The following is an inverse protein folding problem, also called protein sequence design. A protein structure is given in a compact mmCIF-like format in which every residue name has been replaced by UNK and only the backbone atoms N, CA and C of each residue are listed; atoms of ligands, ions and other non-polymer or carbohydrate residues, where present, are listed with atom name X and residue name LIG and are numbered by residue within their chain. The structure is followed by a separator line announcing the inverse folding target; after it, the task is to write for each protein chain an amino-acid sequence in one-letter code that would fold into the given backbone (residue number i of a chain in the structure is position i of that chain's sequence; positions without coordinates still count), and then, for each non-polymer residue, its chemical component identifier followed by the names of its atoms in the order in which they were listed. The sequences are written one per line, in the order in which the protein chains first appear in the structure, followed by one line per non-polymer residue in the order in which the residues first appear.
data_IF_811775530042
#
_entry.id   IF_811775530042
#
_cell.length_a   1.000
_cell.length_b   1.000
_cell.length_c   1.000
_cell.angle_alpha   90.00
_cell.angle_beta   90.00
_cell.angle_gamma   90.00
#
_symmetry.space_group_name_H-M   'P 1'
#
loop_
_entity.id
_entity.type
_entity.pdbx_description
1 polymer ?
#
# COMPACT_ATOMS: atom_id res chain seq x y z
N UNK A 1 46.07 2.52 -25.98
CA UNK A 1 45.32 2.52 -27.04
C UNK A 1 44.03 2.30 -26.73
N UNK A 2 42.73 3.15 -27.17
CA UNK A 2 42.46 4.57 -27.80
C UNK A 2 41.81 5.55 -26.67
N UNK A 3 42.21 6.63 -26.87
CA UNK A 3 41.19 7.80 -26.63
C UNK A 3 40.36 8.44 -27.65
N UNK A 4 39.54 8.48 -27.68
CA UNK A 4 38.73 9.60 -28.50
C UNK A 4 38.36 11.13 -27.43
N UNK A 5 38.50 11.74 -27.81
CA UNK A 5 37.97 13.37 -27.55
C UNK A 5 36.70 13.33 -28.75
N UNK A 6 36.06 14.11 -28.07
CA UNK A 6 34.78 14.94 -28.87
C UNK A 6 33.93 16.09 -27.21
N UNK A 7 34.02 17.64 -27.78
CA UNK A 7 34.45 18.22 -28.85
C UNK A 7 33.22 19.44 -28.44
N UNK A 8 33.35 20.54 -27.51
CA UNK A 8 32.66 21.48 -26.93
C UNK A 8 32.30 22.34 -28.30
N UNK A 9 31.35 23.12 -27.89
CA UNK A 9 30.90 24.49 -28.39
C UNK A 9 30.26 25.22 -27.42
N UNK A 10 31.09 26.02 -27.31
CA UNK A 10 30.31 27.25 -26.22
C UNK A 10 29.42 28.34 -26.94
N UNK A 11 28.12 28.38 -26.83
CA UNK A 11 27.29 29.76 -27.40
C UNK A 11 27.29 30.71 -26.16
N UNK A 12 28.23 31.61 -26.55
CA UNK A 12 27.52 33.24 -25.45
C UNK A 12 26.91 34.08 -26.47
N UNK A 13 25.48 34.10 -25.92
CA UNK A 13 24.73 35.28 -26.30
C UNK A 13 24.22 36.57 -25.13
N UNK A 14 24.71 37.33 -25.63
CA UNK A 14 25.01 38.65 -24.91
C UNK A 14 23.67 39.50 -24.77
N UNK A 15 24.00 39.72 -23.31
CA UNK A 15 22.96 41.04 -22.90
C UNK A 15 23.23 42.63 -23.66
N UNK A 16 21.54 43.05 -24.11
CA UNK A 16 22.29 43.84 -24.55
C UNK A 16 20.72 45.14 -24.18
N UNK A 17 21.09 45.53 -22.89
CA UNK A 17 20.18 46.96 -22.19
C UNK A 17 19.83 47.80 -22.90
N UNK A 18 18.83 48.27 -23.17
CA UNK A 18 18.20 48.99 -24.13
C UNK A 18 17.60 50.04 -22.73
N UNK A 19 17.82 51.03 -22.17
CA UNK A 19 17.10 52.13 -21.28
C UNK A 19 16.72 52.76 -22.20
N UNK A 20 15.04 53.20 -22.60
CA UNK A 20 14.84 54.67 -23.13
C UNK A 20 14.43 55.30 -21.97
N UNK A 21 15.34 56.64 -21.85
CA UNK A 21 14.64 57.79 -21.22
C UNK A 21 13.75 58.75 -22.28
N UNK A 22 13.15 58.76 -21.34
CA UNK A 22 12.16 60.63 -22.13
C UNK A 22 10.57 60.24 -22.43
N UNK A 23 9.95 60.69 -21.64
CA UNK A 23 8.99 62.14 -21.62
C UNK A 23 8.14 62.28 -20.66
N UNK A 24 8.40 63.77 -19.73
CA UNK A 24 7.37 64.25 -18.55
C UNK A 24 6.34 64.88 -19.75
N UNK A 25 5.73 64.16 -19.75
CA UNK A 25 4.11 64.93 -19.97
C UNK A 25 3.54 65.11 -19.23
N UNK A 26 2.71 66.01 -19.35
CA UNK A 26 2.27 66.66 -17.47
C UNK A 26 1.06 66.12 -17.34
N UNK A 27 0.05 66.41 -16.08
CA UNK A 27 -0.59 65.40 -15.91
C UNK A 27 -2.04 65.71 -16.18
N UNK A 28 -2.44 64.28 -17.22
CA UNK A 28 -3.63 64.42 -17.70
C UNK A 28 -5.05 65.02 -16.14
N UNK A 29 -5.94 66.28 -17.11
CA UNK A 29 -7.65 65.72 -15.91
C UNK A 29 -7.21 64.61 -15.35
N UNK A 30 -7.59 64.51 -14.17
CA UNK A 30 -7.82 63.05 -12.95
C UNK A 30 -9.17 62.57 -14.03
N UNK A 31 -9.29 61.31 -14.52
CA UNK A 31 -10.64 60.39 -15.13
C UNK A 31 -11.73 60.48 -13.39
N UNK A 32 -13.00 60.94 -13.83
CA UNK A 32 -13.96 60.35 -12.72
C UNK A 32 -13.65 59.74 -11.94
N UNK A 33 -13.62 59.40 -10.41
CA UNK A 33 -12.83 58.56 -9.88
C UNK A 33 -14.34 57.16 -9.74
N UNK A 34 -14.28 56.44 -10.71
CA UNK A 34 -14.90 55.42 -11.31
C UNK A 34 -14.87 54.28 -9.57
N UNK A 35 -15.71 54.46 -8.86
CA UNK A 35 -16.23 53.37 -7.99
C UNK A 35 -15.56 52.13 -8.45
N UNK A 36 -14.53 51.80 -7.57
CA UNK A 36 -14.01 50.05 -7.56
C UNK A 36 -15.50 49.29 -7.93
N UNK A 37 -16.01 48.44 -8.58
CA UNK A 37 -16.72 47.36 -8.77
C UNK A 37 -16.29 46.46 -7.69
N UNK A 38 -17.05 46.30 -6.29
CA UNK A 38 -16.69 44.92 -5.42
C UNK A 38 -16.54 43.46 -6.07
N UNK A 39 -15.88 43.00 -6.10
CA UNK A 39 -15.96 41.65 -6.47
C UNK A 39 -17.05 40.87 -6.10
N UNK A 40 -18.25 40.87 -7.03
CA UNK A 40 -19.40 39.72 -6.21
C UNK A 40 -18.85 38.39 -6.36
N UNK A 41 -18.38 37.73 -5.13
CA UNK A 41 -17.96 36.33 -4.66
C UNK A 41 -19.17 35.41 -5.56
N UNK A 42 -19.70 34.79 -6.28
CA UNK A 42 -20.55 33.62 -6.79
C UNK A 42 -20.81 33.14 -5.64
N UNK A 43 -22.18 33.04 -5.70
CA UNK A 43 -22.41 31.64 -4.29
C UNK A 43 -22.22 30.62 -4.13
N UNK A 44 -21.91 30.26 -3.16
CA UNK A 44 -20.64 28.93 -3.42
C UNK A 44 -21.38 27.67 -3.31
N UNK A 45 -22.47 28.16 -3.15
CA UNK A 45 -23.93 26.66 -2.34
C UNK A 45 -25.04 26.48 -3.76
N UNK A 46 -24.42 27.08 -4.89
CA UNK A 46 -24.67 26.82 -6.08
C UNK A 46 -24.26 25.56 -7.14
N UNK A 47 -22.77 25.36 -6.67
CA UNK A 47 -22.14 24.00 -6.97
C UNK A 47 -22.18 22.98 -5.66
N UNK A 48 -21.97 21.30 -6.98
CA UNK A 48 -21.93 20.22 -6.16
C UNK A 48 -20.48 20.34 -5.77
N UNK A 49 -20.46 20.18 -4.41
CA UNK A 49 -19.23 19.70 -4.10
C UNK A 49 -18.38 18.84 -4.46
N UNK A 50 -16.66 18.90 -4.46
CA UNK A 50 -16.11 17.62 -4.95
C UNK A 50 -16.37 16.47 -4.20
N UNK A 51 -16.12 15.54 -4.66
CA UNK A 51 -16.66 13.64 -4.07
C UNK A 51 -15.32 14.23 -3.22
N UNK A 52 -15.62 13.76 -1.82
CA UNK A 52 -14.00 13.19 -0.88
C UNK A 52 -13.27 12.27 -1.08
N UNK A 53 -11.95 12.65 -0.95
CA UNK A 53 -11.14 12.17 -1.74
C UNK A 53 -9.92 12.46 -2.08
N UNK A 54 -8.98 11.76 -2.73
CA UNK A 54 -8.03 12.66 -3.40
C UNK A 54 -8.25 12.05 -5.22
N UNK A 55 -8.50 13.26 -5.97
CA UNK A 55 -8.63 12.36 -7.63
C UNK A 55 -7.45 12.42 -7.88
N UNK A 56 -7.48 11.47 -8.54
CA UNK A 56 -5.99 10.63 -9.52
C UNK A 56 -6.25 11.45 -10.51
N UNK A 57 -5.02 12.40 -11.05
CA UNK A 57 -4.93 13.47 -12.33
C UNK A 57 -4.72 12.58 -13.55
N UNK A 58 -4.37 10.81 -13.56
CA UNK A 58 -4.40 10.34 -14.88
C UNK A 58 -5.57 9.82 -14.82
N UNK A 59 -6.38 9.35 -14.23
CA UNK A 59 -7.80 8.64 -14.31
C UNK A 59 -8.60 9.48 -14.24
N UNK A 60 -8.49 10.25 -13.54
CA UNK A 60 -10.20 11.44 -12.81
C UNK A 60 -11.03 10.58 -12.33
N UNK A 61 -10.20 9.70 -11.54
CA UNK A 61 -11.17 8.52 -10.33
C UNK A 61 -10.70 9.12 -9.02
N UNK A 62 -11.94 9.34 -7.84
CA UNK A 62 -11.68 9.94 -6.69
C UNK A 62 -11.19 8.54 -5.89
N UNK A 63 -10.27 8.73 -5.49
CA UNK A 63 -9.31 7.62 -4.50
C UNK A 63 -9.97 7.73 -3.02
N UNK A 64 -10.40 7.02 -2.24
CA UNK A 64 -10.75 7.41 -0.79
C UNK A 64 -9.29 6.84 0.15
N UNK A 65 -8.28 7.95 0.78
CA UNK A 65 -7.38 7.21 1.57
C UNK A 65 -7.96 5.99 2.14
N UNK A 66 -7.10 5.06 2.40
CA UNK A 66 -6.92 3.79 3.39
C UNK A 66 -6.47 4.07 4.60
N UNK A 67 -7.22 3.78 5.80
CA UNK A 67 -6.44 3.89 7.09
C UNK A 67 -5.03 3.27 7.50
N UNK A 68 -3.95 4.04 7.63
CA UNK A 68 -2.69 3.61 7.91
C UNK A 68 -2.84 2.72 9.01
N UNK A 69 -2.27 1.36 8.57
CA UNK A 69 -2.08 -0.10 10.14
C UNK A 69 -1.13 0.89 11.01
N UNK A 70 -1.38 0.66 12.26
CA UNK A 70 -0.55 0.21 13.19
C UNK A 70 0.05 -0.92 13.80
N UNK A 71 0.86 -0.75 14.52
CA UNK A 71 1.88 -2.19 14.95
C UNK A 71 1.22 -2.20 16.86
N UNK A 72 0.09 -1.75 16.87
CA UNK A 72 -0.41 -1.80 18.74
C UNK A 72 -0.58 -3.34 19.14
N UNK A 73 -1.32 -3.44 19.88
CA UNK A 73 -1.56 -4.74 21.05
C UNK A 73 -2.69 -5.58 19.99
N UNK A 74 -3.61 -4.51 19.74
CA UNK A 74 -4.80 -5.35 18.73
C UNK A 74 -4.25 -5.90 17.60
N UNK A 75 -3.61 -5.35 16.80
CA UNK A 75 -2.81 -5.68 15.78
C UNK A 75 -1.80 -6.90 16.07
N UNK A 76 -1.24 -6.89 16.81
CA UNK A 76 -0.52 -8.18 17.39
C UNK A 76 -1.10 -9.23 17.71
N UNK A 77 -2.33 -9.35 18.50
CA UNK A 77 -3.32 -10.27 19.12
C UNK A 77 -4.15 -10.81 17.28
N UNK A 78 -4.42 -9.94 16.62
CA UNK A 78 -5.06 -10.11 15.00
C UNK A 78 -4.33 -11.37 14.32
N UNK A 79 -2.73 -10.82 13.99
CA UNK A 79 -1.96 -11.36 13.35
C UNK A 79 -2.29 -12.99 13.79
N UNK A 80 -1.71 -12.79 15.31
CA UNK A 80 -1.30 -14.36 15.83
C UNK A 80 -2.84 -15.30 15.76
N UNK A 81 -3.95 -14.44 15.84
CA UNK A 81 -5.25 -15.02 15.52
C UNK A 81 -5.29 -15.73 13.95
N UNK A 82 -5.23 -14.65 13.07
CA UNK A 82 -4.83 -15.31 11.42
C UNK A 82 -4.37 -16.30 11.67
N UNK A 83 -2.86 -16.28 11.77
CA UNK A 83 -1.96 -17.43 11.60
C UNK A 83 -2.51 -18.70 12.23
N UNK A 84 -3.00 -18.76 13.35
CA UNK A 84 -3.64 -19.94 13.77
C UNK A 84 -4.70 -20.52 12.86
N UNK A 85 -5.65 -19.80 12.85
CA UNK A 85 -6.48 -20.01 12.18
C UNK A 85 -6.00 -20.49 10.69
N UNK A 86 -5.61 -19.41 9.86
CA UNK A 86 -5.09 -20.41 9.20
C UNK A 86 -4.10 -21.79 8.78
N UNK A 87 -3.42 -21.49 9.57
CA UNK A 87 -2.56 -22.96 10.47
C UNK A 87 -3.83 -24.24 10.45
N UNK A 88 -4.69 -23.86 11.10
CA UNK A 88 -5.80 -24.74 11.77
C UNK A 88 -6.66 -25.79 10.49
N UNK A 89 -6.77 -24.43 9.50
CA UNK A 89 -7.39 -24.71 8.21
C UNK A 89 -6.34 -25.47 7.47
N UNK A 90 -5.46 -24.94 7.30
CA UNK A 90 -4.22 -26.47 6.15
C UNK A 90 -4.30 -27.19 7.07
N UNK A 91 -3.80 -27.65 8.45
CA UNK A 91 -3.84 -28.83 9.10
C UNK A 91 -4.58 -29.84 9.06
N UNK A 92 -5.64 -30.32 7.83
CA UNK A 92 -6.72 -31.02 8.34
C UNK A 92 -6.26 -31.93 6.64
N UNK A 93 -5.62 -33.39 6.97
CA UNK A 93 -5.12 -33.94 6.20
C UNK A 93 -6.55 -35.00 5.73
N UNK A 94 -7.03 -35.24 6.50
CA UNK A 94 -8.04 -35.87 7.06
C UNK A 94 -9.36 -35.38 6.05
N UNK A 95 -9.95 -33.85 5.63
CA UNK A 95 -10.47 -33.71 4.36
C UNK A 95 -9.96 -33.69 3.39
N UNK A 96 -11.19 -33.72 2.33
CA UNK A 96 -11.62 -34.20 0.86
C UNK A 96 -10.95 -32.51 0.63
N UNK A 97 -10.48 -32.35 -0.74
CA UNK A 97 -9.78 -31.33 -1.21
C UNK A 97 -10.97 -30.10 -1.92
N UNK A 98 -12.29 -30.30 -1.93
CA UNK A 98 -12.73 -29.22 -2.00
C UNK A 98 -13.48 -28.67 -1.08
N UNK A 99 -13.50 -29.39 0.61
CA UNK A 99 -13.75 -28.72 1.60
C UNK A 99 -12.58 -28.42 2.24
N UNK A 100 -11.39 -29.03 2.03
CA UNK A 100 -10.00 -27.95 2.50
C UNK A 100 -10.26 -26.93 1.84
N UNK A 101 -10.29 -27.08 0.56
CA UNK A 101 -10.07 -26.13 -0.20
C UNK A 101 -10.88 -24.77 0.02
N UNK A 102 -12.31 -24.35 0.24
CA UNK A 102 -13.13 -23.83 0.71
C UNK A 102 -12.86 -23.33 1.78
N UNK A 103 -12.18 -23.96 2.98
CA UNK A 103 -11.58 -23.20 4.34
C UNK A 103 -10.53 -22.49 3.79
N UNK A 104 -9.31 -23.07 3.61
CA UNK A 104 -8.19 -22.53 3.25
C UNK A 104 -8.08 -21.36 2.19
N UNK A 105 -8.63 -21.14 0.94
CA UNK A 105 -8.68 -20.14 0.19
C UNK A 105 -8.79 -18.35 0.61
N UNK A 106 -9.85 -18.35 1.36
CA UNK A 106 -10.21 -17.17 2.15
C UNK A 106 -9.26 -16.44 2.31
N UNK A 107 -8.44 -17.68 3.56
CA UNK A 107 -7.48 -17.30 3.99
C UNK A 107 -6.21 -16.47 3.85
N UNK A 108 -5.54 -17.15 1.94
CA UNK A 108 -4.76 -16.84 1.62
C UNK A 108 -4.43 -15.81 0.61
N UNK A 109 -3.39 -14.80 0.53
CA UNK A 109 -3.40 -14.04 -0.74
C UNK A 109 -3.48 -14.64 -1.68
N UNK A 110 -4.08 -13.89 -2.90
CA UNK A 110 -4.48 -14.17 -4.63
C UNK A 110 -3.25 -15.11 -4.98
N UNK A 111 -1.69 -14.42 -4.62
CA UNK A 111 -0.46 -15.16 -4.91
C UNK A 111 -0.63 -16.94 -4.25
N UNK A 112 -0.58 -16.93 -2.98
CA UNK A 112 -0.69 -17.58 -1.84
C UNK A 112 -2.17 -19.16 -2.65
N UNK A 113 -3.28 -18.29 -2.70
CA UNK A 113 -4.11 -19.22 -3.48
C UNK A 113 -3.50 -19.93 -4.76
N UNK A 114 -2.95 -19.34 -5.27
CA UNK A 114 -2.19 -20.49 -7.01
C UNK A 114 -1.53 -21.21 -6.57
N UNK A 115 -0.54 -20.66 -5.78
CA UNK A 115 0.34 -21.68 -5.16
C UNK A 115 -0.06 -22.68 -4.26
N UNK A 116 -1.21 -22.87 -3.44
CA UNK A 116 -1.31 -23.62 -2.75
C UNK A 116 -2.59 -24.83 -3.67
N UNK A 117 -3.02 -24.07 -4.65
CA UNK A 117 -4.27 -24.54 -5.16
C UNK A 117 -4.02 -26.45 -5.60
N UNK A 118 -2.88 -26.58 -5.93
CA UNK A 118 -2.83 -28.16 -6.48
C UNK A 118 -2.23 -29.01 -4.80
N UNK A 119 -2.58 -28.36 -3.93
CA UNK A 119 -1.60 -29.60 -2.53
C UNK A 119 -3.03 -30.21 -2.51
N UNK A 120 -2.84 -31.22 -2.32
CA UNK A 120 -3.45 -32.93 -1.49
C UNK A 120 -3.22 -32.28 -0.41
N UNK A 121 -4.47 -32.29 0.49
CA UNK A 121 -4.37 -32.81 1.60
C UNK A 121 -3.79 -33.72 2.39
N UNK A 122 -4.35 -34.50 1.86
CA UNK A 122 -3.53 -36.12 2.41
C UNK A 122 -2.40 -36.26 2.54
N UNK A 123 -1.67 -35.28 2.23
CA UNK A 123 0.01 -34.98 2.22
C UNK A 123 0.37 -34.22 2.91
N UNK A 124 -0.67 -33.45 3.63
CA UNK A 124 -0.13 -32.75 4.91
C UNK A 124 0.08 -33.43 5.94
N UNK A 125 1.53 -33.02 6.76
CA UNK A 125 1.81 -34.11 7.49
C UNK A 125 1.54 -33.55 9.04
N UNK A 126 0.63 -32.34 8.85
CA UNK A 126 0.42 -31.80 10.35
C UNK A 126 -1.54 -32.09 10.52
N UNK A 127 -1.70 -32.48 11.69
CA UNK A 127 -3.10 -32.79 11.91
C UNK A 127 -3.90 -31.40 12.76
N UNK A 128 -2.57 -30.64 13.72
CA UNK A 128 -3.42 -30.32 14.45
C UNK A 128 -2.30 -29.31 15.07
N UNK A 129 -2.71 -27.49 15.83
CA UNK A 129 -1.94 -26.89 16.31
C UNK A 129 -1.89 -26.99 17.71
N UNK A 130 -0.94 -26.68 18.51
CA UNK A 130 -0.51 -27.68 19.70
C UNK A 130 -0.37 -26.20 20.66
N UNK A 131 -0.22 -25.29 20.30
CA UNK A 131 -0.32 -24.39 21.32
C UNK A 131 -0.08 -22.76 20.45
N UNK A 132 -0.15 -21.59 21.26
CA UNK A 132 -0.05 -20.62 20.80
C UNK A 132 0.77 -19.95 19.59
N UNK A 133 0.31 -18.86 18.71
CA UNK A 133 1.61 -18.50 18.02
C UNK A 133 2.43 -17.50 18.26
N UNK A 134 3.62 -17.25 18.00
CA UNK A 134 4.52 -16.57 18.57
C UNK A 134 5.35 -15.48 17.55
N UNK A 135 5.16 -14.27 17.53
CA UNK A 135 5.34 -13.38 16.44
C UNK A 135 6.94 -13.27 16.23
N UNK A 136 7.61 -13.63 15.36
CA UNK A 136 9.06 -13.92 15.15
C UNK A 136 9.73 -12.11 13.98
N UNK A 137 9.10 -11.85 13.32
CA UNK A 137 9.29 -10.35 12.78
C UNK A 137 7.90 -9.46 12.97
N UNK A 138 8.38 -8.63 13.34
CA UNK A 138 7.77 -7.12 14.08
C UNK A 138 8.26 -6.13 13.27
N UNK A 139 8.97 -6.53 12.33
CA UNK A 139 9.36 -4.59 11.94
C UNK A 139 8.41 -3.85 10.79
N UNK A 140 6.80 -4.41 10.63
CA UNK A 140 6.13 -4.32 9.72
C UNK A 140 4.79 -3.75 10.09
N UNK A 141 4.25 -2.39 9.98
CA UNK A 141 2.40 -2.84 10.67
C UNK A 141 1.39 -3.35 9.15
N UNK A 142 2.47 -4.25 8.08
CA UNK A 142 1.66 -4.73 7.15
C UNK A 142 1.86 -6.04 6.52
N UNK A 143 3.51 -6.20 7.57
CA UNK A 143 3.58 -7.74 7.06
C UNK A 143 4.20 -8.27 8.20
N UNK A 144 3.82 -9.40 8.76
CA UNK A 144 4.34 -10.30 10.32
C UNK A 144 4.64 -11.64 9.72
N UNK A 145 5.98 -11.88 10.73
CA UNK A 145 5.86 -13.40 10.45
C UNK A 145 5.85 -13.84 11.85
N UNK A 146 4.57 -15.02 11.93
CA UNK A 146 4.30 -15.92 13.41
C UNK A 146 4.71 -17.53 12.62
N UNK A 147 5.55 -17.74 13.73
CA UNK A 147 5.75 -19.73 13.98
C UNK A 147 4.60 -19.87 15.22
N UNK A 148 4.16 -20.84 14.21
CA UNK A 148 2.58 -21.44 15.02
C UNK A 148 3.61 -23.04 15.41
N UNK A 149 3.07 -23.69 16.74
CA UNK A 149 3.97 -24.51 17.17
C UNK A 149 2.70 -25.63 16.57
N UNK A 150 2.89 -27.13 16.11
CA UNK A 150 1.81 -27.78 15.47
C UNK A 150 2.03 -29.38 16.10
N UNK A 151 2.03 -30.36 15.93
CA UNK A 151 1.90 -31.95 15.97
C UNK A 151 2.98 -32.64 15.14
N UNK A 152 3.66 -32.32 13.72
CA UNK A 152 4.44 -32.27 12.72
C UNK A 152 5.34 -30.89 13.42
N UNK A 153 5.79 -30.53 14.67
CA UNK A 153 6.71 -29.47 14.01
C UNK A 153 6.35 -27.86 14.16
N UNK A 154 7.51 -26.98 14.05
CA UNK A 154 6.88 -25.34 13.92
C UNK A 154 6.90 -24.82 12.46
N UNK A 155 5.80 -24.34 12.17
CA UNK A 155 5.57 -23.30 10.80
C UNK A 155 5.80 -21.75 10.68
N UNK A 156 6.44 -21.50 10.04
CA UNK A 156 6.41 -20.43 10.03
C UNK A 156 5.33 -19.44 8.92
N UNK A 157 4.44 -18.81 9.20
CA UNK A 157 3.57 -18.28 8.81
C UNK A 157 4.13 -16.88 7.49
N UNK A 158 3.54 -16.22 7.05
CA UNK A 158 4.19 -14.71 6.27
C UNK A 158 2.83 -14.26 5.93
N UNK A 159 2.09 -13.19 7.21
CA UNK A 159 0.97 -12.88 6.91
C UNK A 159 0.96 -11.28 6.54
N UNK A 160 0.43 -11.16 5.71
CA UNK A 160 0.26 -9.76 4.71
C UNK A 160 -1.41 -8.99 4.73
N UNK A 161 -1.58 -7.07 5.57
CA UNK A 161 -2.49 -7.15 4.81
C UNK A 161 -2.39 -5.48 4.38
N UNK A 162 -3.68 -5.54 3.81
CA UNK A 162 -3.57 -3.86 2.81
C UNK A 162 -3.32 -2.79 3.17
N UNK A 163 -4.52 -2.43 4.74
CA UNK A 163 -5.14 -1.21 5.63
C UNK A 163 -5.09 -1.61 6.86
N UNK A 164 -5.07 -0.95 7.43
CA UNK A 164 -6.03 -1.04 9.20
C UNK A 164 -6.67 -1.95 9.40
N UNK A 165 -8.09 -2.12 8.26
CA UNK A 165 -9.51 -2.50 8.33
C UNK A 165 -9.36 -3.92 7.71
N UNK A 166 -8.34 -4.23 6.94
CA UNK A 166 -8.12 -4.95 5.65
C UNK A 166 -7.80 -6.69 6.94
N UNK A 167 -8.13 -7.53 6.80
CA UNK A 167 -7.83 -9.16 7.16
C UNK A 167 -6.38 -9.64 7.13
N UNK A 168 -5.60 -10.12 7.95
CA UNK A 168 -4.00 -10.68 7.68
C UNK A 168 -4.57 -11.66 6.63
N UNK A 169 -4.20 -11.57 5.90
CA UNK A 169 -4.07 -13.10 4.86
C UNK A 169 -2.56 -13.63 4.58
N UNK A 170 -2.41 -14.93 4.61
CA UNK A 170 -1.31 -15.90 5.18
C UNK A 170 -0.72 -16.07 3.07
N UNK A 171 1.08 -15.76 3.17
CA UNK A 171 1.67 -15.38 2.18
C UNK A 171 2.23 -16.34 1.90
N UNK A 172 2.45 -16.99 2.79
CA UNK A 172 3.73 -18.04 2.95
C UNK A 172 3.23 -19.06 4.21
N UNK A 173 3.52 -20.52 3.82
CA UNK A 173 3.27 -21.63 5.06
C UNK A 173 4.86 -22.49 5.21
N UNK A 174 5.55 -22.40 5.71
CA UNK A 174 6.95 -22.99 5.68
C UNK A 174 7.06 -23.62 6.75
N UNK A 175 7.41 -24.99 6.88
CA UNK A 175 7.72 -25.56 8.00
C UNK A 175 9.20 -25.07 8.37
N UNK A 176 9.65 -24.86 9.70
CA UNK A 176 11.07 -24.46 10.37
C UNK A 176 11.72 -25.62 10.31
N UNK A 177 13.13 -25.93 9.32
CA UNK A 177 13.97 -26.99 9.81
C UNK A 177 14.77 -26.86 10.89
N UNK A 178 14.25 -28.18 11.69
CA UNK A 178 14.69 -28.52 13.17
C UNK A 178 16.21 -27.95 12.84
N UNK A 179 17.05 -26.96 13.24
CA UNK A 179 18.43 -27.32 13.47
C UNK A 179 18.73 -28.68 14.41
N UNK A 180 19.12 -29.46 13.87
CA UNK A 180 19.58 -30.66 14.39
C UNK A 180 20.83 -30.39 15.53
#
# INVERSE_FOLDING_TARGET
MRGKAIGGVAVVAALVLAGCAGQDEGAPPAPPSSTPATPVTPDLDQFTPPPSGLVDEDTGETITPQPVPEWDETSRQSVVAAAETAMRAFARPDLDYETWWAELEPLLTPQAAEDYAYVDPANIPVREVTGQGTIIDDTSAYVAQVEVPTDAGRYWLILNRQDADAPWLVSRITPVEQAD
#
